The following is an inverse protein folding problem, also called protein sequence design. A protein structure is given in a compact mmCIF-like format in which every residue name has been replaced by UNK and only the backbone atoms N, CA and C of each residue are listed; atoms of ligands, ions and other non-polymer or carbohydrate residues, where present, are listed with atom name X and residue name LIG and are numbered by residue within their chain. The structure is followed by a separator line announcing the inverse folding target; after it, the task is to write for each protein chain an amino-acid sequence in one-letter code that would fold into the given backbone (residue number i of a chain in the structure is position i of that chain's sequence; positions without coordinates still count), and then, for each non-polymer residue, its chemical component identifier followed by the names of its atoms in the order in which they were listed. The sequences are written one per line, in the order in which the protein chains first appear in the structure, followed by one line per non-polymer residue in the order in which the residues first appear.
data_IF_806443634355
#
_entry.id   IF_806443634355
#
_cell.length_a   1.000
_cell.length_b   1.000
_cell.length_c   1.000
_cell.angle_alpha   90.00
_cell.angle_beta   90.00
_cell.angle_gamma   90.00
#
_symmetry.space_group_name_H-M   'P 1'
#
loop_
_entity.id
_entity.type
_entity.pdbx_description
1 polymer ?
#
# COMPACT_ATOMS: atom_id res chain seq x y z
N UNK A 1 18.63 19.97 -3.80
CA UNK A 1 18.08 19.60 -3.42
C UNK A 1 18.18 19.38 -1.65
N UNK A 2 17.31 20.68 -1.28
CA UNK A 2 16.93 20.69 0.28
C UNK A 2 16.60 18.80 1.02
N UNK A 3 16.82 18.38 2.27
CA UNK A 3 16.73 17.13 2.78
C UNK A 3 15.07 17.34 2.68
N UNK A 4 13.98 18.01 3.03
CA UNK A 4 13.23 18.28 3.20
C UNK A 4 12.24 17.91 2.10
N UNK A 5 12.73 18.42 0.61
CA UNK A 5 12.34 18.15 -0.51
C UNK A 5 12.77 16.59 -0.99
N UNK A 6 14.01 16.26 -0.54
CA UNK A 6 14.17 15.03 -1.04
C UNK A 6 13.52 13.73 -0.10
N UNK A 7 12.83 14.31 1.05
CA UNK A 7 11.84 13.29 2.29
C UNK A 7 10.58 13.37 1.50
N UNK A 8 9.82 14.21 0.86
CA UNK A 8 8.55 15.15 0.49
C UNK A 8 8.34 13.71 -0.76
N UNK A 9 9.60 13.67 -1.57
CA UNK A 9 9.62 13.18 -2.82
C UNK A 9 9.67 11.64 -2.61
N UNK A 10 10.18 10.80 -2.06
CA UNK A 10 10.28 9.67 -1.52
C UNK A 10 9.02 9.18 -0.60
N UNK A 11 8.27 9.65 0.20
CA UNK A 11 7.40 9.61 0.78
C UNK A 11 5.46 9.46 -0.13
N UNK A 12 5.95 10.47 -1.09
CA UNK A 12 5.00 10.74 -2.21
C UNK A 12 5.04 9.41 -3.14
N UNK A 13 6.45 9.17 -3.45
CA UNK A 13 6.45 7.83 -4.43
C UNK A 13 6.06 6.89 -3.73
N UNK A 14 6.51 5.97 -2.50
CA UNK A 14 6.19 5.51 -1.37
C UNK A 14 4.23 5.57 -1.10
N UNK A 15 3.62 6.17 -1.02
CA UNK A 15 2.75 6.02 -1.10
C UNK A 15 1.61 6.07 -2.14
N UNK A 16 2.17 6.46 -3.27
CA UNK A 16 1.69 6.27 -4.48
C UNK A 16 1.82 4.88 -4.81
N UNK A 17 2.76 4.26 -4.45
CA UNK A 17 3.35 2.73 -4.93
C UNK A 17 2.39 1.84 -4.47
N UNK A 18 2.21 2.29 -2.87
CA UNK A 18 1.23 1.14 -1.79
C UNK A 18 0.15 1.48 -2.13
N UNK A 19 -0.60 2.49 -2.70
CA UNK A 19 -2.04 2.56 -3.14
C UNK A 19 -1.86 1.31 -4.16
N UNK A 20 -1.04 1.84 -5.55
CA UNK A 20 -0.65 1.16 -6.63
C UNK A 20 -0.95 -0.87 -6.04
N UNK A 21 0.21 -0.95 -5.34
CA UNK A 21 0.05 -1.84 -4.44
C UNK A 21 -1.52 -2.65 -3.95
N UNK A 22 -1.83 -2.11 -3.45
CA UNK A 22 -3.40 -2.21 -2.39
C UNK A 22 -4.68 -2.82 -3.61
N UNK A 23 -4.65 -1.64 -5.31
CA UNK A 23 -4.84 -1.88 -6.44
C UNK A 23 -5.20 -3.33 -6.58
N UNK A 24 -4.06 -3.93 -6.88
CA UNK A 24 -3.20 -5.02 -7.28
C UNK A 24 -3.99 -6.53 -6.25
N UNK A 25 -3.32 -5.69 -5.26
CA UNK A 25 -3.60 -7.17 -4.61
C UNK A 25 -5.47 -7.34 -3.62
N UNK A 26 -6.40 -6.41 -4.40
CA UNK A 26 -7.62 -6.03 -4.35
C UNK A 26 -8.03 -7.18 -5.48
N UNK A 27 -7.50 -6.79 -6.96
CA UNK A 27 -8.04 -7.46 -7.92
C UNK A 27 -7.45 -8.76 -8.18
N UNK A 28 -6.22 -9.26 -7.84
CA UNK A 28 -5.50 -10.71 -7.23
C UNK A 28 -6.82 -11.43 -6.61
N UNK A 29 -6.44 -11.01 -5.01
CA UNK A 29 -7.68 -11.74 -4.55
C UNK A 29 -8.96 -12.03 -4.81
N UNK A 30 -9.45 -11.12 -5.84
CA UNK A 30 -10.79 -11.63 -6.12
C UNK A 30 -10.57 -12.86 -7.19
N UNK A 31 -9.47 -12.90 -8.09
CA UNK A 31 -9.28 -13.45 -9.13
C UNK A 31 -8.73 -14.79 -8.58
N UNK A 32 -8.30 -15.22 -7.01
CA UNK A 32 -7.60 -15.95 -6.43
C UNK A 32 -8.91 -16.87 -6.03
N UNK A 33 -10.56 -15.82 -5.61
CA UNK A 33 -11.65 -16.51 -4.79
C UNK A 33 -11.99 -17.20 -6.23
N UNK A 34 -12.32 -16.62 -7.31
CA UNK A 34 -13.03 -16.94 -8.51
C UNK A 34 -11.99 -18.72 -8.98
N UNK A 35 -10.96 -18.66 -8.92
CA UNK A 35 -10.52 -19.94 -8.98
C UNK A 35 -10.40 -20.79 -7.84
N UNK A 36 -11.07 -20.33 -6.91
CA UNK A 36 -10.80 -21.47 -5.61
C UNK A 36 -10.34 -21.74 -4.52
N UNK A 37 -9.25 -20.54 -4.37
CA UNK A 37 -7.92 -20.70 -4.05
C UNK A 37 -8.04 -19.25 -2.80
N UNK A 38 -8.62 -19.88 -1.79
CA UNK A 38 -9.66 -19.56 -0.82
C UNK A 38 -8.56 -19.18 0.37
N UNK A 39 -7.58 -20.10 0.89
CA UNK A 39 -6.85 -19.52 1.72
C UNK A 39 -5.41 -18.90 0.91
N UNK A 40 -5.34 -19.07 -0.01
CA UNK A 40 -4.58 -17.67 -0.35
C UNK A 40 -5.06 -16.36 -0.71
N UNK A 41 -6.50 -16.24 -1.25
CA UNK A 41 -6.96 -15.00 -0.96
C UNK A 41 -6.87 -14.45 -0.06
N UNK A 42 -7.25 -15.63 1.42
CA UNK A 42 -7.38 -15.25 3.12
C UNK A 42 -5.81 -14.42 3.34
N UNK A 43 -5.23 -14.93 2.64
CA UNK A 43 -3.69 -14.30 2.72
C UNK A 43 -3.10 -12.83 2.08
N UNK A 44 -3.88 -12.63 1.09
CA UNK A 44 -3.82 -11.62 0.39
C UNK A 44 -4.82 -10.51 1.02
N UNK A 45 -5.98 -10.76 1.40
CA UNK A 45 -6.60 -10.10 2.03
C UNK A 45 -5.92 -9.78 3.41
N UNK A 46 -5.52 -10.46 4.15
CA UNK A 46 -4.25 -9.71 5.15
C UNK A 46 -3.53 -8.65 4.66
N UNK A 47 -2.68 -9.04 3.60
CA UNK A 47 -1.70 -8.18 2.61
C UNK A 47 -2.47 -6.56 2.91
N UNK A 48 -3.79 -6.79 2.17
CA UNK A 48 -4.15 -5.52 1.77
C UNK A 48 -4.54 -4.80 3.39
N UNK A 49 -4.99 -5.29 3.86
CA UNK A 49 -5.31 -4.60 5.41
C UNK A 49 -3.78 -3.50 5.59
N UNK A 50 -3.06 -4.92 5.97
CA UNK A 50 -1.16 -4.40 6.40
C UNK A 50 -0.63 -3.50 5.03
N UNK A 51 -1.33 -2.83 3.96
CA UNK A 51 -0.60 -1.96 2.90
C UNK A 51 -1.35 -0.88 3.48
N UNK A 52 -3.10 -1.15 3.87
CA UNK A 52 -3.54 0.26 4.10
C UNK A 52 -3.10 0.95 5.27
N UNK A 53 -2.65 -0.06 6.29
CA UNK A 53 -2.24 0.76 7.58
C UNK A 53 -0.91 1.55 7.47
N UNK A 54 0.00 0.64 6.70
CA UNK A 54 1.20 1.36 6.58
C UNK A 54 1.54 2.41 5.63
N UNK A 55 0.52 2.67 4.37
CA UNK A 55 0.22 3.77 3.60
C UNK A 55 -0.30 4.78 4.57
N UNK A 56 -1.36 4.64 5.52
CA UNK A 56 -1.72 5.36 6.59
C UNK A 56 -0.41 6.39 7.23
N UNK A 57 0.65 5.76 8.12
CA UNK A 57 1.59 5.65 8.45
C UNK A 57 2.83 6.50 7.51
N UNK A 58 2.70 6.18 6.23
CA UNK A 58 3.64 7.10 5.20
C UNK A 58 3.07 8.44 5.02
N UNK A 59 1.06 8.29 5.26
CA UNK A 59 0.61 9.74 5.04
C UNK A 59 0.62 10.66 6.19
N UNK A 60 1.21 9.78 7.02
CA UNK A 60 1.25 10.66 8.55
C UNK A 60 2.43 11.17 8.63
N UNK A 61 3.66 10.42 7.95
CA UNK A 61 5.15 10.87 7.81
C UNK A 61 4.84 12.69 7.07
N UNK A 62 4.01 11.86 5.95
CA UNK A 62 4.49 13.41 5.00
C UNK A 62 3.85 14.47 5.56
N UNK A 63 2.31 14.11 6.66
CA UNK A 63 2.05 15.97 7.22
C UNK A 63 2.78 16.33 8.60
N UNK A 64 3.44 14.93 8.63
CA UNK A 64 4.31 15.43 10.09
C UNK A 64 6.53 16.08 9.41
N UNK A 65 6.26 16.31 8.22
CA UNK A 65 7.17 16.71 7.19
C UNK A 65 7.83 18.01 7.93
N UNK A 66 6.87 18.91 7.92
CA UNK A 66 7.15 20.57 8.10
C UNK A 66 8.68 21.14 7.55
#
# INVERSE_FOLDING_TARGET
MEFVEKARIRLEHWIHHSEQHYEEYVSFAQELEDAGKIESARHLKEMIGLTSRSTDCLKKAMKALI
#
